data_IF_147250397989
#
_entry.id   IF_147250397989
#
_cell.length_a   1.000
_cell.length_b   1.000
_cell.length_c   1.000
_cell.angle_alpha   90.00
_cell.angle_beta   90.00
_cell.angle_gamma   90.00
#
_symmetry.space_group_name_H-M   'P 1'
#
loop_
_entity.id
_entity.type
_entity.pdbx_description
1 polymer ?
#
# COMPACT_ATOMS: atom_id res chain seq x y z
N UNK A 1 -30.93 7.65 -4.66
CA UNK A 1 -30.14 7.95 -3.72
C UNK A 1 -28.86 7.53 -3.37
N UNK A 2 -28.02 8.50 -3.56
CA UNK A 2 -26.62 7.97 -2.84
C UNK A 2 -26.72 7.92 -1.19
N UNK A 3 -26.82 6.59 -1.15
CA UNK A 3 -26.97 6.64 1.06
C UNK A 3 -25.26 7.04 1.55
N UNK A 4 -25.40 8.11 1.82
CA UNK A 4 -24.32 8.44 2.52
C UNK A 4 -24.02 7.86 3.92
N UNK A 5 -23.16 6.32 3.61
CA UNK A 5 -23.15 5.84 4.94
C UNK A 5 -22.07 6.52 5.66
N UNK A 6 -22.96 7.21 7.12
CA UNK A 6 -22.82 7.70 8.12
C UNK A 6 -21.62 7.25 8.90
N UNK A 7 -20.45 7.24 8.37
CA UNK A 7 -19.03 6.26 9.38
C UNK A 7 -19.16 7.19 10.80
N UNK A 8 -19.27 5.61 12.16
CA UNK A 8 -19.24 5.80 13.18
C UNK A 8 -18.03 6.43 13.79
N UNK A 9 -18.59 7.38 14.35
CA UNK A 9 -17.42 8.09 15.02
C UNK A 9 -17.11 7.73 16.05
N UNK A 10 -15.69 7.03 16.63
CA UNK A 10 -15.33 6.59 17.75
C UNK A 10 -14.40 7.29 17.96
N UNK A 11 -14.91 7.41 19.73
CA UNK A 11 -13.49 7.96 20.20
C UNK A 11 -12.58 7.02 21.10
N UNK A 12 -11.48 7.29 21.02
CA UNK A 12 -9.97 6.84 21.63
C UNK A 12 -9.16 7.70 22.42
N UNK A 13 -9.26 6.70 23.56
CA UNK A 13 -8.36 7.54 24.36
C UNK A 13 -6.63 7.11 24.67
N UNK A 14 -5.95 7.61 24.39
CA UNK A 14 -4.44 7.31 24.44
C UNK A 14 -3.48 8.38 25.12
N UNK A 15 -2.68 7.48 25.71
CA UNK A 15 -1.36 8.04 26.15
C UNK A 15 -0.28 8.23 25.81
N UNK A 16 0.43 9.67 25.49
CA UNK A 16 1.19 10.04 24.71
C UNK A 16 2.99 10.33 25.95
N UNK A 17 4.20 9.96 25.61
CA UNK A 17 5.34 10.65 25.91
C UNK A 17 5.46 12.06 25.82
N UNK A 18 5.28 13.17 27.00
CA UNK A 18 5.65 14.34 26.98
C UNK A 18 6.17 15.03 25.45
N UNK A 19 7.46 14.55 25.62
CA UNK A 19 7.98 15.03 24.59
C UNK A 19 7.22 14.39 23.12
N UNK A 20 6.79 13.64 22.81
CA UNK A 20 5.72 13.12 21.56
C UNK A 20 4.61 14.03 21.33
N UNK A 21 4.10 14.01 22.51
CA UNK A 21 2.83 15.53 22.57
C UNK A 21 3.65 16.43 21.77
N UNK A 22 4.62 17.08 22.62
CA UNK A 22 5.48 18.52 21.35
C UNK A 22 5.75 18.48 20.25
N UNK A 23 6.20 17.37 19.95
CA UNK A 23 6.21 17.09 18.54
C UNK A 23 5.23 16.73 17.58
N UNK A 24 4.05 16.28 18.16
CA UNK A 24 2.80 16.19 17.56
C UNK A 24 2.09 18.29 17.41
N UNK A 25 2.26 18.58 18.22
CA UNK A 25 1.41 19.90 18.19
C UNK A 25 2.62 20.55 17.29
N UNK A 26 3.84 20.90 17.11
CA UNK A 26 4.72 21.71 16.30
C UNK A 26 4.40 20.99 14.75
N UNK A 27 3.91 19.80 14.93
CA UNK A 27 4.24 18.70 13.46
C UNK A 27 2.52 19.81 12.61
N UNK A 28 1.91 19.37 13.63
CA UNK A 28 0.45 19.93 13.31
C UNK A 28 0.18 21.41 12.71
N UNK A 29 1.08 22.24 14.12
CA UNK A 29 0.73 23.80 13.52
C UNK A 29 2.11 23.92 12.06
N UNK A 30 2.87 23.27 11.86
CA UNK A 30 3.25 24.10 10.78
C UNK A 30 2.62 22.97 9.42
N UNK A 31 2.32 21.83 9.48
CA UNK A 31 0.67 21.78 8.53
C UNK A 31 -0.70 22.91 8.90
N UNK A 32 -0.90 23.20 9.58
CA UNK A 32 -2.48 24.34 9.42
C UNK A 32 -3.53 23.69 10.05
N UNK A 33 -3.01 22.43 10.46
CA UNK A 33 -4.22 21.18 11.04
C UNK A 33 -4.23 21.39 12.52
N UNK A 34 -5.54 20.71 12.56
CA UNK A 34 -6.14 20.34 14.10
C UNK A 34 -4.92 19.00 14.47
N UNK A 35 -4.54 18.93 15.67
CA UNK A 35 -3.89 17.84 16.56
C UNK A 35 -5.11 16.47 15.87
N UNK A 36 -6.36 16.52 16.32
CA UNK A 36 -6.82 15.37 16.07
C UNK A 36 -7.05 15.40 14.73
N UNK A 37 -7.26 15.96 13.37
CA UNK A 37 -7.54 15.78 12.18
C UNK A 37 -5.87 15.29 11.95
N UNK A 38 -4.50 15.94 12.33
CA UNK A 38 -3.34 15.42 11.77
C UNK A 38 -2.83 13.94 12.71
N UNK A 39 -3.48 13.31 14.12
CA UNK A 39 -3.93 12.22 14.13
C UNK A 39 -4.32 10.70 13.04
N UNK A 40 -5.35 11.74 12.85
CA UNK A 40 -6.23 10.26 11.92
C UNK A 40 -5.84 10.53 10.91
N UNK A 41 -5.70 11.45 9.95
CA UNK A 41 -4.72 11.24 8.63
C UNK A 41 -3.28 10.48 8.66
N UNK A 42 -2.75 10.60 9.73
CA UNK A 42 -1.47 9.81 10.36
C UNK A 42 -1.81 8.03 10.50
N UNK A 43 -2.70 8.41 11.05
CA UNK A 43 -3.33 6.84 10.96
C UNK A 43 -3.63 6.16 9.97
N UNK A 44 -4.96 6.87 9.28
CA UNK A 44 -4.63 6.09 8.03
C UNK A 44 -4.08 6.06 6.85
N UNK A 45 -2.96 6.79 6.97
CA UNK A 45 -1.65 6.96 6.17
C UNK A 45 -0.48 5.52 6.55
N UNK A 46 -0.52 5.32 7.66
CA UNK A 46 0.44 3.76 8.29
C UNK A 46 -0.86 2.99 7.97
N UNK A 47 -2.09 2.99 8.26
CA UNK A 47 -2.67 1.24 7.94
C UNK A 47 -2.49 1.57 6.35
N UNK A 48 -3.01 2.30 5.50
CA UNK A 48 -2.83 2.06 4.17
C UNK A 48 -0.86 1.69 3.84
N UNK A 49 -0.05 1.88 4.42
CA UNK A 49 1.26 1.56 4.30
C UNK A 49 1.39 -0.19 4.68
N UNK A 50 1.21 -0.64 6.21
CA UNK A 50 1.16 -2.06 6.42
C UNK A 50 -0.20 -2.47 5.65
N UNK A 51 -1.51 -2.49 4.86
CA UNK A 51 -1.54 -3.25 4.17
C UNK A 51 -0.92 -3.35 2.62
N UNK A 52 -0.34 -2.10 2.26
CA UNK A 52 0.42 -2.46 1.08
C UNK A 52 1.34 -3.43 1.57
N UNK A 53 2.34 -3.55 2.55
CA UNK A 53 3.36 -4.37 2.77
C UNK A 53 3.20 -5.64 2.85
N UNK A 54 1.74 -5.77 3.70
CA UNK A 54 1.39 -7.38 3.65
C UNK A 54 0.98 -7.81 2.08
N UNK A 55 0.26 -7.15 1.21
CA UNK A 55 -0.07 -7.40 0.10
C UNK A 55 1.51 -7.72 -1.10
N UNK A 56 2.72 -7.08 -0.80
CA UNK A 56 3.49 -7.18 -1.60
C UNK A 56 4.35 -8.27 -1.45
N UNK A 57 4.05 -8.39 -0.13
CA UNK A 57 4.40 -9.82 0.93
C UNK A 57 4.21 -11.19 0.46
N UNK A 58 2.40 -10.58 0.67
CA UNK A 58 1.88 -12.17 -0.12
C UNK A 58 2.16 -12.33 -1.30
N UNK A 59 2.20 -11.43 -2.77
CA UNK A 59 2.26 -11.16 -3.84
C UNK A 59 3.78 -11.84 -3.90
N UNK A 60 4.60 -11.73 -3.66
CA UNK A 60 5.94 -12.30 -3.80
C UNK A 60 5.84 -13.66 -3.21
N UNK A 61 5.59 -14.14 -2.15
CA UNK A 61 4.95 -15.26 -1.72
C UNK A 61 4.58 -16.42 -2.72
N UNK A 62 3.16 -15.55 -3.45
CA UNK A 62 2.36 -16.56 -4.83
C UNK A 62 3.42 -16.33 -5.52
N UNK A 63 4.16 -15.67 -6.07
CA UNK A 63 5.29 -15.94 -7.16
C UNK A 63 6.48 -16.84 -7.36
N UNK A 64 6.39 -17.00 -5.93
CA UNK A 64 8.17 -17.74 -5.96
C UNK A 64 7.50 -19.11 -5.62
N UNK A 65 5.92 -19.58 -4.99
CA UNK A 65 5.23 -20.72 -5.38
C UNK A 65 4.99 -20.93 -6.40
N UNK A 66 4.89 -20.16 -7.39
CA UNK A 66 4.63 -20.30 -9.16
C UNK A 66 5.90 -20.55 -9.92
N UNK A 67 6.63 -20.34 -9.38
CA UNK A 67 7.81 -20.06 -10.36
C UNK A 67 8.22 -20.79 -10.90
N UNK A 68 7.80 -22.29 -10.69
CA UNK A 68 8.27 -23.72 -12.07
C UNK A 68 7.37 -23.25 -12.88
N UNK A 69 6.07 -23.61 -12.03
CA UNK A 69 5.05 -23.65 -13.49
C UNK A 69 5.06 -22.50 -14.48
N UNK A 70 5.62 -21.37 -13.55
CA UNK A 70 5.13 -20.25 -14.84
C UNK A 70 6.77 -20.21 -15.64
N UNK A 71 7.78 -21.11 -15.74
CA UNK A 71 9.14 -20.95 -16.13
C UNK A 71 8.87 -22.42 -17.10
N UNK A 72 8.26 -23.25 -16.57
CA UNK A 72 7.57 -24.45 -18.13
C UNK A 72 6.54 -23.67 -18.88
N UNK A 73 5.44 -22.68 -18.65
CA UNK A 73 4.84 -22.54 -19.64
C UNK A 73 5.77 -21.12 -20.48
N UNK A 74 6.31 -20.50 -20.02
CA UNK A 74 7.45 -20.04 -20.73
C UNK A 74 8.17 -20.63 -21.73
N UNK A 75 8.52 -21.91 -21.11
CA UNK A 75 9.62 -22.44 -22.23
C UNK A 75 8.14 -23.03 -23.21
N UNK A 76 7.56 -23.17 -22.96
CA UNK A 76 6.04 -24.47 -23.88
C UNK A 76 5.90 -22.64 -24.89
N UNK A 77 5.77 -22.06 -24.64
CA UNK A 77 5.33 -20.52 -25.60
C UNK A 77 6.31 -19.87 -26.51
N UNK A 78 7.83 -20.18 -25.83
CA UNK A 78 9.12 -19.59 -26.76
C UNK A 78 9.17 -19.63 -28.25
N UNK A 79 8.60 -20.59 -28.76
CA UNK A 79 8.97 -20.43 -30.30
C UNK A 79 7.57 -20.12 -30.91
N UNK A 80 6.41 -19.85 -29.93
CA UNK A 80 5.29 -19.02 -30.53
C UNK A 80 5.34 -17.41 -30.30
N UNK A 81 5.99 -16.85 -29.22
CA UNK A 81 6.53 -15.39 -29.40
C UNK A 81 7.81 -14.90 -30.06
N UNK A 82 8.19 -15.96 -30.90
CA UNK A 82 9.86 -15.94 -31.65
C UNK A 82 9.04 -15.62 -33.21
N UNK A 83 7.67 -16.02 -33.53
CA UNK A 83 7.27 -16.20 -34.83
C UNK A 83 6.82 -14.46 -34.91
N UNK A 84 6.61 -13.23 -33.81
CA UNK A 84 5.87 -12.07 -34.25
C UNK A 84 7.28 -10.75 -33.48
N UNK A 85 8.62 -11.72 -33.96
CA UNK A 85 9.45 -10.75 -33.66
C UNK A 85 9.55 -10.09 -35.45
N UNK A 86 9.34 -8.85 -35.41
CA UNK A 86 9.76 -7.92 -36.51
C UNK A 86 11.22 -8.47 -36.87
N UNK A 87 11.22 -8.88 -38.31
CA UNK A 87 12.62 -9.60 -38.86
C UNK A 87 13.37 -8.03 -38.82
N UNK A 88 14.73 -8.72 -37.71
CA UNK A 88 15.38 -7.60 -37.81
C UNK A 88 16.33 -7.00 -39.54
N UNK A 89 15.70 -5.92 -39.51
CA UNK A 89 16.28 -5.61 -40.74
C UNK A 89 17.70 -4.98 -40.84
N UNK A 90 18.03 -5.42 -41.91
CA UNK A 90 19.57 -5.42 -42.10
C UNK A 90 19.98 -4.05 -42.11
#
# INVERSE_FOLDING_TARGET
MLSMTQQEKVRINIQLPAETKEKLFKASSKQGKKVSAFVRESIEEKLIQLDRQDFEKHMKAAYQDLAEENMNICEDFKFSDAENLPEVAP
#
